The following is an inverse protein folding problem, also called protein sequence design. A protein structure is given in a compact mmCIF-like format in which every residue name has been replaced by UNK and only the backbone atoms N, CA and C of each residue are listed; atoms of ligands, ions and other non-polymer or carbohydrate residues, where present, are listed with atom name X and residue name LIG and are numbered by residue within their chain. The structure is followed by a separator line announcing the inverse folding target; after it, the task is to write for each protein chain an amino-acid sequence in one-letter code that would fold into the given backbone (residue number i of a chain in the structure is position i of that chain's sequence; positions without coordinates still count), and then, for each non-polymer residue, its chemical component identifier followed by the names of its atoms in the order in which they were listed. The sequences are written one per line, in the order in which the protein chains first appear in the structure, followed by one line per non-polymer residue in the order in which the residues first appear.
data_IF_013897594524
#
_entry.id   IF_013897594524
#
_cell.length_a   1.000
_cell.length_b   1.000
_cell.length_c   1.000
_cell.angle_alpha   90.00
_cell.angle_beta   90.00
_cell.angle_gamma   90.00
#
_symmetry.space_group_name_H-M   'P 1'
#
loop_
_entity.id
_entity.type
_entity.pdbx_description
1 polymer ?
#
# COMPACT_ATOMS: atom_id res chain seq x y z
N UNK A 1 -0.58 11.00 11.02
CA UNK A 1 0.01 10.31 12.09
C UNK A 1 1.48 9.66 11.58
N UNK A 2 2.47 9.27 12.92
CA UNK A 2 3.86 8.71 12.28
C UNK A 2 3.39 7.10 12.11
N UNK A 3 3.86 6.81 10.63
CA UNK A 3 3.40 5.50 10.25
C UNK A 3 4.99 4.66 11.24
N UNK A 4 4.77 3.29 10.56
CA UNK A 4 6.10 2.41 11.37
C UNK A 4 6.63 1.46 10.62
N UNK A 5 7.83 1.34 10.22
CA UNK A 5 8.45 0.65 9.12
C UNK A 5 7.59 -1.13 9.54
N UNK A 6 6.88 -1.83 8.99
CA UNK A 6 7.03 -2.97 9.23
C UNK A 6 8.04 -3.97 9.54
N UNK A 7 9.37 -3.87 9.25
CA UNK A 7 10.12 -4.51 9.12
C UNK A 7 10.95 -3.88 10.50
N UNK A 8 11.51 -2.66 10.89
CA UNK A 8 12.32 -2.51 12.09
C UNK A 8 11.35 -1.65 13.32
N UNK A 9 10.07 -1.34 12.62
CA UNK A 9 9.11 -0.39 13.35
C UNK A 9 10.28 0.86 13.78
N UNK A 10 10.69 1.49 13.05
CA UNK A 10 11.05 2.85 12.77
C UNK A 10 10.22 3.56 12.33
N UNK A 11 10.08 5.23 13.15
CA UNK A 11 8.96 5.80 11.80
C UNK A 11 9.59 6.40 11.01
N UNK A 12 7.66 6.08 9.83
CA UNK A 12 8.05 6.50 8.86
C UNK A 12 7.16 7.75 8.50
N UNK A 13 7.19 8.37 8.20
CA UNK A 13 6.24 9.68 7.63
C UNK A 13 5.21 9.13 7.09
N UNK A 14 3.78 9.89 7.32
CA UNK A 14 2.74 9.68 6.61
C UNK A 14 2.23 9.75 5.22
N UNK A 15 3.17 10.79 4.73
CA UNK A 15 2.97 11.07 3.07
C UNK A 15 3.79 10.45 2.38
N UNK A 16 5.10 9.22 3.05
CA UNK A 16 5.28 8.54 2.10
C UNK A 16 3.83 6.82 1.90
N UNK A 17 4.09 6.84 0.41
CA UNK A 17 2.83 5.74 0.13
C UNK A 17 3.43 4.22 0.36
N UNK A 18 4.86 3.85 1.08
CA UNK A 18 5.42 3.10 1.54
C UNK A 18 5.31 2.87 3.33
N UNK A 19 5.27 1.80 3.99
CA UNK A 19 5.01 1.29 5.09
C UNK A 19 6.34 0.60 5.30
N UNK A 20 7.32 1.10 4.94
CA UNK A 20 8.65 0.72 5.22
C UNK A 20 9.86 1.41 5.03
N UNK A 21 10.87 2.08 5.69
CA UNK A 21 11.79 2.62 5.61
C UNK A 21 12.68 2.17 4.89
N UNK A 22 13.45 3.09 4.25
CA UNK A 22 14.46 3.26 2.70
C UNK A 22 15.67 1.91 2.89
N UNK A 23 15.99 1.60 4.12
CA UNK A 23 17.32 0.29 5.08
C UNK A 23 16.49 -0.56 4.84
N UNK A 24 15.29 -0.89 5.13
CA UNK A 24 14.83 -2.34 4.74
C UNK A 24 14.55 -2.36 3.42
N UNK A 25 13.69 -1.48 2.65
CA UNK A 25 13.32 -1.64 1.35
C UNK A 25 14.34 -1.64 0.69
N UNK A 26 15.59 -1.24 0.13
CA UNK A 26 16.60 -1.32 -0.50
C UNK A 26 17.46 -2.31 0.32
N UNK A 27 17.78 -2.77 1.21
CA UNK A 27 17.79 -4.05 1.91
C UNK A 27 17.71 -5.67 1.70
N UNK A 28 16.35 -5.50 1.57
CA UNK A 28 14.89 -6.56 0.69
C UNK A 28 14.93 -6.81 -0.79
N UNK A 29 14.82 -5.60 -1.79
CA UNK A 29 14.75 -5.55 -3.01
C UNK A 29 15.89 -5.12 -3.88
N UNK A 30 17.16 -4.32 -2.77
CA UNK A 30 17.65 -3.69 -3.49
C UNK A 30 17.40 -2.20 -4.09
N UNK A 31 18.92 -1.56 -4.30
CA UNK A 31 18.26 -0.09 -5.07
C UNK A 31 17.18 0.21 -5.89
N UNK A 32 17.79 -0.69 -7.27
CA UNK A 32 17.00 -0.01 -8.38
C UNK A 32 15.46 -0.95 -8.22
N UNK A 33 15.30 -1.70 -7.35
CA UNK A 33 13.87 -2.62 -7.04
C UNK A 33 13.54 -1.48 -6.17
N UNK A 34 13.98 -1.12 -5.30
CA UNK A 34 12.83 0.01 -4.26
C UNK A 34 12.90 1.04 -4.73
N UNK A 35 13.71 1.63 -5.62
CA UNK A 35 12.82 3.01 -6.49
C UNK A 35 12.34 2.18 -7.10
N UNK A 36 12.31 1.91 -8.36
CA UNK A 36 10.94 1.32 -9.07
C UNK A 36 9.73 1.10 -8.13
N UNK A 37 9.78 0.42 -7.14
CA UNK A 37 8.49 0.26 -6.08
C UNK A 37 7.65 1.42 -5.46
N UNK A 38 8.73 2.10 -5.07
CA UNK A 38 8.47 3.66 -4.69
C UNK A 38 7.80 4.47 -5.91
N UNK A 39 8.66 4.57 -6.73
CA UNK A 39 7.64 5.32 -7.66
C UNK A 39 6.71 4.22 -8.19
N UNK A 40 6.30 3.26 -8.38
CA UNK A 40 5.04 2.77 -8.93
C UNK A 40 4.34 3.12 -7.98
N UNK A 41 4.07 2.89 -6.57
CA UNK A 41 3.22 3.28 -5.66
C UNK A 41 2.96 4.75 -5.65
N UNK A 42 4.23 5.54 -5.73
CA UNK A 42 3.89 6.97 -6.12
C UNK A 42 3.00 7.24 -7.28
N UNK A 43 3.29 6.92 -8.57
CA UNK A 43 2.40 6.92 -9.69
C UNK A 43 0.74 6.65 -9.73
N UNK A 44 0.62 5.53 -8.64
CA UNK A 44 -0.87 4.65 -8.27
C UNK A 44 -1.25 5.86 -7.32
N UNK A 45 -1.00 6.54 -6.68
CA UNK A 45 -1.05 7.79 -5.94
C UNK A 45 -1.74 8.45 -6.13
N UNK A 46 -1.22 8.76 -7.88
CA UNK A 46 -1.81 10.23 -8.47
C UNK A 46 -3.00 10.05 -9.36
N UNK A 47 -2.86 8.64 -9.99
CA UNK A 47 -4.30 8.15 -10.50
C UNK A 47 -5.07 7.84 -9.54
N UNK A 48 -4.95 7.53 -8.11
CA UNK A 48 -6.16 7.16 -7.24
C UNK A 48 -6.05 5.35 -7.10
N UNK A 49 -5.57 4.80 -7.69
CA UNK A 49 -5.30 3.54 -7.93
C UNK A 49 -4.83 2.61 -6.97
N UNK A 50 -4.00 3.68 -5.35
CA UNK A 50 -3.94 2.73 -4.53
C UNK A 50 -5.16 2.39 -3.58
N UNK A 51 -5.65 0.79 -4.00
CA UNK A 51 -6.33 0.31 -2.97
C UNK A 51 -5.80 -0.32 -1.58
N UNK A 52 -6.27 0.42 -0.52
CA UNK A 52 -5.79 0.02 0.55
C UNK A 52 -7.33 -0.78 0.98
N UNK A 53 -7.37 -1.83 1.45
CA UNK A 53 -8.28 -3.19 1.16
C UNK A 53 -9.21 -2.92 2.73
N UNK A 54 -8.70 -1.72 3.32
CA UNK A 54 -9.55 -1.29 4.71
C UNK A 54 -10.59 -0.25 4.11
N UNK A 55 -10.65 0.44 3.07
CA UNK A 55 -11.75 1.16 2.79
C UNK A 55 -12.97 0.34 1.43
N UNK A 56 -13.57 0.08 2.34
CA UNK A 56 -15.02 -0.46 1.66
C UNK A 56 -15.47 1.08 1.44
N UNK A 57 -15.36 2.27 0.44
CA UNK A 57 -15.83 2.83 -0.22
C UNK A 57 -17.02 2.10 -1.08
N UNK A 58 -18.00 2.51 -0.79
CA UNK A 58 -19.26 2.05 -1.87
C UNK A 58 -19.14 2.54 -2.81
N UNK A 59 -18.75 1.89 -4.27
CA UNK A 59 -19.23 2.69 -5.67
C UNK A 59 -20.50 2.35 -5.63
N UNK A 60 -21.25 3.10 -5.58
CA UNK A 60 -22.82 2.94 -6.80
C UNK A 60 -22.93 2.53 -7.86
N UNK A 61 -22.74 1.47 -8.13
CA UNK A 61 -22.54 0.81 -9.85
C UNK A 61 -22.68 -0.79 -9.88
N UNK A 62 -21.75 -1.53 -8.37
CA UNK A 62 -21.97 -3.45 -8.95
C UNK A 62 -22.35 -3.58 -7.77
N UNK A 63 -23.01 -4.26 -7.56
CA UNK A 63 -24.14 -5.32 -7.22
C UNK A 63 -24.04 -6.49 -7.13
N UNK A 64 -22.51 -7.23 -6.58
CA UNK A 64 -22.38 -8.57 -7.25
C UNK A 64 -22.34 -9.16 -5.66
N UNK A 65 -23.61 -9.52 -4.72
CA UNK A 65 -24.02 -10.11 -4.00
C UNK A 65 -23.45 -11.34 -3.25
N UNK A 66 -23.16 -11.53 -1.73
CA UNK A 66 -23.15 -12.37 -1.69
C UNK A 66 -23.59 -13.80 -1.56
N UNK A 67 -23.04 -14.84 -1.97
CA UNK A 67 -23.22 -16.30 -1.96
C UNK A 67 -22.25 -16.88 -1.69
N UNK A 68 -21.73 -17.02 -0.62
CA UNK A 68 -20.88 -18.78 -0.30
C UNK A 68 -21.83 -19.83 0.31
N UNK A 69 -22.61 -20.17 0.04
CA UNK A 69 -23.25 -21.26 -0.12
C UNK A 69 -22.50 -22.29 0.45
N UNK A 70 -22.33 -22.54 1.82
CA UNK A 70 -21.47 -23.25 2.96
C UNK A 70 -22.49 -24.77 2.80
N UNK A 71 -21.74 -25.66 2.29
CA UNK A 71 -22.03 -26.89 1.99
C UNK A 71 -20.79 -27.90 2.07
#
# INVERSE_FOLDING_TARGET
MVKKCIYCSVEVPDERVIDFCDKCGTGVWGDKMFKAIVQNMEDARERGDLRNSSSFTEHPGEIVGPERDFR
#
